data_IF_704494913432
#
_entry.id   IF_704494913432
#
_cell.length_a   1.000
_cell.length_b   1.000
_cell.length_c   1.000
_cell.angle_alpha   90.00
_cell.angle_beta   90.00
_cell.angle_gamma   90.00
#
_symmetry.space_group_name_H-M   'P 1'
#
loop_
_entity.id
_entity.type
_entity.pdbx_description
1 polymer ?
#
# COMPACT_ATOMS: atom_id res chain seq x y z
N UNK A 1 14.02 4.49 -3.36
CA UNK A 1 13.91 4.34 -4.49
C UNK A 1 13.99 3.39 -5.58
N UNK A 2 13.40 2.48 -4.98
CA UNK A 2 12.67 0.87 -5.81
C UNK A 2 11.26 1.70 -6.39
N UNK A 3 11.47 0.75 -8.03
CA UNK A 3 9.70 0.70 -8.41
C UNK A 3 9.35 -1.09 -8.56
N UNK A 4 8.74 -1.41 -7.69
CA UNK A 4 7.16 -2.14 -7.97
C UNK A 4 6.61 -2.47 -8.35
N UNK A 5 6.06 -3.42 -9.64
CA UNK A 5 5.52 -4.05 -10.38
C UNK A 5 4.86 -5.46 -10.61
N UNK A 6 3.31 -5.30 -10.34
CA UNK A 6 2.78 -6.56 -10.40
C UNK A 6 1.98 -7.00 -11.55
N UNK A 7 1.58 -7.83 -12.46
CA UNK A 7 0.01 -7.82 -13.07
C UNK A 7 -0.77 -9.50 -12.40
N UNK A 8 -1.51 -9.49 -12.33
CA UNK A 8 -2.45 -10.19 -10.93
C UNK A 8 -2.86 -9.88 -9.63
N UNK A 9 -2.54 -11.08 -8.80
CA UNK A 9 -3.18 -10.72 -7.67
C UNK A 9 -1.65 -10.56 -6.60
N UNK A 10 -0.78 -9.62 -6.38
CA UNK A 10 0.54 -9.51 -6.19
C UNK A 10 0.23 -8.76 -4.49
N UNK A 11 1.35 -9.00 -3.90
CA UNK A 11 1.66 -8.61 -2.34
C UNK A 11 2.88 -7.79 -2.36
N UNK A 12 2.77 -6.54 -2.09
CA UNK A 12 3.75 -5.99 -1.64
C UNK A 12 4.54 -5.46 -0.12
N UNK A 13 5.35 -6.00 0.60
CA UNK A 13 5.82 -6.20 1.35
C UNK A 13 6.69 -4.47 1.87
N UNK A 14 6.53 -4.02 2.48
CA UNK A 14 6.84 -2.79 3.10
C UNK A 14 7.10 -2.54 4.45
N UNK A 15 8.68 -1.77 5.01
CA UNK A 15 8.99 -1.59 6.11
C UNK A 15 9.60 -0.31 5.81
N UNK A 16 9.73 0.60 7.71
CA UNK A 16 10.63 1.61 7.43
C UNK A 16 11.88 1.09 7.38
N UNK A 17 12.91 1.70 6.95
CA UNK A 17 14.30 1.58 6.12
C UNK A 17 14.36 1.15 4.68
N UNK A 18 12.94 0.85 4.36
CA UNK A 18 13.35 1.33 1.95
C UNK A 18 13.53 1.86 1.92
N UNK A 19 12.92 3.22 2.38
CA UNK A 19 13.50 4.45 1.80
C UNK A 19 12.19 5.07 1.01
N UNK A 20 12.10 5.99 0.10
CA UNK A 20 11.35 6.33 -0.47
C UNK A 20 11.00 5.13 -1.85
N UNK A 21 9.85 4.95 -2.37
CA UNK A 21 9.66 3.97 -3.17
C UNK A 21 8.34 3.92 -3.86
N UNK A 22 8.04 3.74 -4.72
CA UNK A 22 7.04 3.34 -6.11
C UNK A 22 6.21 2.09 -6.25
N UNK A 23 5.11 2.05 -5.80
CA UNK A 23 4.33 0.62 -6.53
C UNK A 23 3.32 0.47 -7.10
N UNK A 24 3.12 -0.08 -8.28
CA UNK A 24 1.73 -0.27 -9.20
C UNK A 24 1.38 -1.99 -8.77
N UNK A 25 0.39 -2.05 -8.72
CA UNK A 25 -0.35 -3.01 -8.54
C UNK A 25 -0.84 -4.22 -9.88
N UNK A 26 -0.51 -3.28 -11.05
CA UNK A 26 -1.12 -3.34 -12.37
C UNK A 26 -2.76 -2.70 -12.45
N UNK A 27 -3.31 -2.22 -13.61
CA UNK A 27 -4.39 -1.75 -13.31
C UNK A 27 -5.54 -2.56 -13.63
N UNK A 28 -7.05 -2.92 -13.16
CA UNK A 28 -8.06 -3.86 -13.42
C UNK A 28 -8.56 -4.50 -12.53
N UNK A 29 -9.92 -4.30 -12.42
CA UNK A 29 -11.31 -5.07 -11.33
C UNK A 29 -10.99 -6.24 -11.08
N UNK A 30 -10.02 -7.09 -12.02
CA UNK A 30 -10.52 -8.63 -11.50
C UNK A 30 -9.71 -8.85 -10.41
N UNK A 31 -9.01 -8.34 -9.78
CA UNK A 31 -7.19 -8.57 -9.32
C UNK A 31 -7.16 -8.04 -8.03
N UNK A 32 -6.43 -8.16 -6.75
CA UNK A 32 -6.50 -7.13 -5.75
C UNK A 32 -5.06 -7.35 -5.31
N UNK A 33 -4.60 -6.26 -5.61
CA UNK A 33 -3.22 -6.25 -5.05
C UNK A 33 -3.03 -5.68 -4.01
N UNK A 34 -1.97 -6.07 -3.08
CA UNK A 34 -2.06 -5.80 -1.43
C UNK A 34 -0.34 -5.24 -0.87
N UNK A 35 -0.68 -4.21 -0.50
CA UNK A 35 0.40 -3.63 0.32
C UNK A 35 0.10 -4.54 1.93
N UNK A 36 1.44 -4.99 2.27
CA UNK A 36 1.37 -5.43 3.55
C UNK A 36 2.42 -4.94 4.57
N UNK A 37 2.11 -4.78 5.80
CA UNK A 37 3.20 -3.49 6.33
C UNK A 37 3.34 -4.00 7.73
N UNK A 38 3.01 -5.46 7.63
CA UNK A 38 3.33 -6.16 8.82
C UNK A 38 4.58 -6.43 8.51
N UNK A 39 6.35 -5.84 8.81
CA UNK A 39 7.59 -6.19 8.77
C UNK A 39 8.06 -7.06 9.82
N UNK A 40 8.40 -8.22 9.50
CA UNK A 40 8.68 -9.08 11.09
C UNK A 40 9.97 -8.96 11.13
N UNK A 41 10.39 -7.61 11.24
CA UNK A 41 11.40 -6.92 12.11
C UNK A 41 11.30 -5.33 12.98
N UNK A 42 10.45 -4.93 13.06
CA UNK A 42 9.74 -3.82 13.07
C UNK A 42 7.98 -3.76 13.70
N UNK A 43 8.53 -3.65 15.54
CA UNK A 43 6.99 -4.03 16.03
C UNK A 43 6.35 -2.37 15.90
N UNK A 44 5.38 -2.25 14.62
CA UNK A 44 4.39 -1.02 15.14
C UNK A 44 5.02 0.17 14.19
N UNK A 45 5.18 0.03 13.13
CA UNK A 45 5.19 1.24 12.17
C UNK A 45 4.00 1.83 12.77
N UNK A 46 4.13 3.08 12.59
CA UNK A 46 2.94 4.49 12.94
C UNK A 46 2.62 4.79 11.39
N UNK A 47 2.39 4.27 10.58
CA UNK A 47 2.00 4.46 9.10
C UNK A 47 0.77 5.41 8.74
N UNK A 48 0.73 6.40 7.68
CA UNK A 48 -0.79 6.97 7.47
C UNK A 48 -0.74 6.96 6.26
N UNK A 49 -1.79 6.98 5.57
CA UNK A 49 -2.06 7.31 4.25
C UNK A 49 -3.16 8.55 3.77
N UNK A 50 -2.63 8.78 2.75
CA UNK A 50 -3.26 9.95 1.95
C UNK A 50 -3.52 9.73 0.63
N UNK A 51 -5.19 9.31 0.34
CA UNK A 51 -5.65 8.97 -1.11
C UNK A 51 -5.83 10.22 -1.89
N UNK A 52 -5.53 9.88 -3.32
CA UNK A 52 -5.49 10.87 -3.96
C UNK A 52 -6.66 11.16 -4.28
N UNK A 53 -7.28 12.18 -4.91
CA UNK A 53 -9.21 12.53 -5.70
C UNK A 53 -9.35 10.97 -6.61
N UNK A 54 -10.31 10.54 -6.03
CA UNK A 54 -11.35 9.36 -6.75
C UNK A 54 -10.99 8.34 -6.19
N UNK A 55 -9.70 7.90 -5.15
CA UNK A 55 -9.79 6.39 -4.41
C UNK A 55 -10.19 6.72 -2.91
N UNK A 56 -11.39 5.72 -2.58
CA UNK A 56 -11.66 5.49 -1.22
C UNK A 56 -11.59 4.51 -0.48
N UNK A 57 -12.07 4.65 0.63
CA UNK A 57 -11.87 3.68 1.90
C UNK A 57 -12.89 3.11 1.57
N UNK A 58 -13.17 1.80 1.37
CA UNK A 58 -14.67 0.72 1.14
C UNK A 58 -14.66 -0.14 2.28
N UNK A 59 -14.11 0.03 2.85
CA UNK A 59 -13.98 -1.20 4.01
C UNK A 59 -12.88 -1.03 5.50
N UNK A 60 -12.70 -1.23 6.69
CA UNK A 60 -11.57 -1.16 7.24
C UNK A 60 -12.15 -2.35 8.36
N UNK A 61 -10.82 -3.42 8.80
CA UNK A 61 -11.15 -4.52 9.51
C UNK A 61 -10.10 -3.91 11.28
N UNK A 62 -9.52 -4.88 12.36
CA UNK A 62 -8.55 -4.74 12.70
C UNK A 62 -7.10 -4.71 12.36
N UNK A 63 -7.45 -5.22 11.09
CA UNK A 63 -5.94 -5.88 10.60
C UNK A 63 -5.78 -5.88 9.21
N UNK A 64 -6.61 -5.19 8.66
CA UNK A 64 -7.17 -4.80 7.05
C UNK A 64 -7.49 -3.11 6.35
N UNK A 65 -7.24 -2.48 5.86
CA UNK A 65 -8.13 -1.62 5.17
C UNK A 65 -8.15 -2.04 3.19
N UNK A 66 -9.40 -2.45 2.89
CA UNK A 66 -9.82 -2.14 1.73
C UNK A 66 -10.48 -0.77 0.67
N UNK A 67 -9.59 -0.63 -0.40
CA UNK A 67 -9.57 0.13 -1.19
C UNK A 67 -10.69 0.34 -2.40
N UNK A 68 -11.01 1.55 -3.17
CA UNK A 68 -11.70 1.36 -4.00
C UNK A 68 -10.89 0.53 -5.13
N UNK A 69 -11.24 0.08 -6.28
CA UNK A 69 -10.42 -0.32 -7.34
C UNK A 69 -9.49 0.58 -8.33
N UNK A 70 -8.52 0.20 -8.57
CA UNK A 70 -7.10 0.91 -8.77
C UNK A 70 -7.13 2.22 -7.62
N UNK A 71 -6.87 2.25 -6.59
CA UNK A 71 -6.28 2.81 -6.27
C UNK A 71 -4.96 3.57 -5.57
N UNK A 72 -4.91 5.03 -5.54
CA UNK A 72 -3.66 5.45 -5.57
C UNK A 72 -3.89 6.14 -4.30
N UNK A 73 -2.32 6.66 -3.95
CA UNK A 73 -2.28 7.49 -2.77
C UNK A 73 -0.79 7.55 -2.17
N UNK A 74 -0.31 7.88 -1.01
CA UNK A 74 0.53 7.87 -0.65
C UNK A 74 0.88 7.53 0.90
N UNK A 75 2.02 6.35 1.21
CA UNK A 75 2.11 5.55 2.91
C UNK A 75 3.51 6.74 3.13
N UNK A 76 3.08 7.26 4.45
CA UNK A 76 3.45 8.13 4.99
C UNK A 76 4.56 7.41 6.37
N UNK A 77 5.36 6.60 6.44
CA UNK A 77 6.22 6.16 7.29
C UNK A 77 6.65 6.91 8.32
N UNK A 78 6.63 6.51 9.64
CA UNK A 78 7.59 6.91 11.02
C UNK A 78 8.67 7.53 10.45
N UNK A 79 9.69 7.03 9.99
CA UNK A 79 11.19 7.13 9.56
C UNK A 79 10.99 8.00 9.05
N UNK A 80 9.69 8.91 8.10
CA UNK A 80 10.02 10.16 7.66
C UNK A 80 10.04 9.58 5.75
N UNK A 81 10.11 8.13 5.71
CA UNK A 81 10.28 7.81 4.32
C UNK A 81 8.42 7.49 3.69
N UNK A 82 8.32 8.03 2.23
CA UNK A 82 7.11 8.05 1.36
C UNK A 82 7.02 6.94 0.37
N UNK A 83 6.14 6.42 0.29
CA UNK A 83 5.79 5.57 -0.71
C UNK A 83 4.68 5.90 -1.60
N UNK A 84 4.69 5.80 -2.64
CA UNK A 84 3.36 6.15 -3.65
C UNK A 84 3.32 5.00 -4.59
N UNK A 85 2.10 4.73 -4.10
CA UNK A 85 1.17 3.28 -4.92
C UNK A 85 0.04 4.01 -5.69
N UNK A 86 0.23 3.21 -6.66
CA UNK A 86 -0.78 3.05 -8.05
C UNK A 86 -1.66 1.98 -7.94
N UNK A 87 -2.92 1.77 -8.36
CA UNK A 87 -3.26 0.44 -8.59
C UNK A 87 -3.33 -0.40 -7.71
N UNK A 88 -3.98 -0.16 -6.11
CA UNK A 88 -3.81 -1.33 -4.95
C UNK A 88 -5.15 -1.17 -4.82
N UNK A 89 -5.77 -2.17 -3.98
CA UNK A 89 -6.81 -2.57 -3.43
C UNK A 89 -6.94 -3.04 -1.70
N UNK A 90 -5.89 -3.09 -1.54
CA UNK A 90 -5.50 -3.71 0.12
C UNK A 90 -4.65 -3.24 1.13
N UNK A 91 -4.69 -2.97 1.85
CA UNK A 91 -3.79 -2.74 2.78
C UNK A 91 -3.74 -4.09 3.89
N UNK A 92 -3.11 -4.74 4.39
CA UNK A 92 -2.98 -5.64 5.87
C UNK A 92 -1.81 -5.09 6.53
N UNK A 93 -1.81 -5.39 7.92
CA UNK A 93 -0.94 -4.91 9.09
C UNK A 93 -1.37 -6.18 10.39
#
# INVERSE_FOLDING_TARGET
ADNLTGDGDDIFMIGAGDGNDTIDGGAGSAWTDTIDLDNPGDSGTDWTIDLDPGSTIENQTANSLDLSDDASGTINLSDGSEISFENIERFDW
#
